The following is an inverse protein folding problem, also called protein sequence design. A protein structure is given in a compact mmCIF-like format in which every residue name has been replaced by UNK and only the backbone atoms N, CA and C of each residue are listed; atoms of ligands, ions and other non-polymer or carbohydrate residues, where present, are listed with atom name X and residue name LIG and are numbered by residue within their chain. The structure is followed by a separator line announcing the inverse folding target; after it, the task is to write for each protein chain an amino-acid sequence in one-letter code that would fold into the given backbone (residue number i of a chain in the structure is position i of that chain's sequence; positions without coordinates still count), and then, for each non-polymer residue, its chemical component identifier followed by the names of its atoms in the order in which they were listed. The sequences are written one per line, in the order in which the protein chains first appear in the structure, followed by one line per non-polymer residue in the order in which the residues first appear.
data_IF_878224555967
#
_entry.id   IF_878224555967
#
_cell.length_a   1.000
_cell.length_b   1.000
_cell.length_c   1.000
_cell.angle_alpha   90.00
_cell.angle_beta   90.00
_cell.angle_gamma   90.00
#
_symmetry.space_group_name_H-M   'P 1'
#
loop_
_entity.id
_entity.type
_entity.pdbx_description
1 polymer ?
#
# COMPACT_ATOMS: atom_id res chain seq x y z
N UNK A 1 48.99 35.45 -13.37
CA UNK A 1 48.16 34.58 -14.25
C UNK A 1 47.48 33.62 -13.78
N UNK A 2 46.50 34.15 -12.81
CA UNK A 2 45.59 33.67 -12.02
C UNK A 2 43.98 32.75 -12.92
N UNK A 3 43.91 31.46 -12.48
CA UNK A 3 43.21 31.17 -12.85
C UNK A 3 41.62 31.15 -12.39
N UNK A 4 40.52 31.63 -12.87
CA UNK A 4 39.28 31.59 -12.20
C UNK A 4 39.12 30.20 -11.61
N UNK A 5 38.70 30.21 -10.66
CA UNK A 5 37.85 29.11 -9.75
C UNK A 5 36.45 29.42 -10.01
N UNK A 6 36.35 27.99 -10.56
CA UNK A 6 34.78 27.77 -11.19
C UNK A 6 34.26 27.35 -10.40
N UNK A 7 32.80 28.37 -10.15
CA UNK A 7 31.60 27.63 -8.39
C UNK A 7 30.50 27.06 -8.88
N UNK A 8 30.68 26.03 -9.64
CA UNK A 8 29.78 24.93 -10.10
C UNK A 8 30.06 23.94 -9.35
N UNK A 9 31.62 23.64 -8.40
CA UNK A 9 31.28 22.45 -7.98
C UNK A 9 31.11 22.51 -6.18
N UNK A 10 31.04 23.36 -6.29
CA UNK A 10 30.45 22.67 -4.22
C UNK A 10 28.80 22.95 -4.56
N UNK A 11 27.95 23.17 -5.30
CA UNK A 11 26.50 22.93 -5.28
C UNK A 11 25.88 21.53 -5.63
N UNK A 12 26.64 21.01 -5.34
CA UNK A 12 25.92 19.56 -5.73
C UNK A 12 26.11 18.76 -4.15
N UNK A 13 24.78 19.43 -3.92
CA UNK A 13 23.34 18.69 -3.08
C UNK A 13 23.66 17.51 -1.91
N UNK A 14 24.01 18.08 -0.86
CA UNK A 14 23.18 18.00 0.28
C UNK A 14 21.75 18.11 -0.01
N UNK A 15 21.38 17.53 -1.00
CA UNK A 15 20.02 17.77 -0.89
C UNK A 15 19.51 16.95 -0.11
N UNK A 16 18.69 17.71 1.07
CA UNK A 16 17.85 17.80 2.38
C UNK A 16 17.45 15.77 2.49
N UNK A 17 18.35 15.15 2.41
CA UNK A 17 17.65 13.83 3.02
C UNK A 17 17.27 13.55 4.57
N UNK A 18 17.52 14.17 5.40
CA UNK A 18 16.74 14.96 6.50
C UNK A 18 15.59 15.12 6.23
N UNK A 19 15.02 16.70 5.46
CA UNK A 19 14.01 16.64 4.84
C UNK A 19 12.92 15.81 4.76
N UNK A 20 13.46 15.49 3.42
CA UNK A 20 13.02 14.12 2.77
C UNK A 20 11.98 12.93 3.82
N UNK A 21 12.88 12.67 4.39
CA UNK A 21 12.71 11.39 5.32
C UNK A 21 11.42 12.15 6.69
N UNK A 22 11.39 13.47 6.74
CA UNK A 22 10.64 14.22 7.93
C UNK A 22 9.20 14.28 6.68
N UNK A 23 9.52 14.48 5.59
CA UNK A 23 8.27 14.86 4.86
C UNK A 23 7.57 13.72 4.67
N UNK A 24 7.96 12.50 4.50
CA UNK A 24 7.68 10.79 4.35
C UNK A 24 7.01 10.68 5.53
N UNK A 25 7.52 10.81 6.70
CA UNK A 25 6.89 10.13 7.84
C UNK A 25 5.35 11.17 7.90
N UNK A 26 5.34 12.53 7.59
CA UNK A 26 3.91 12.72 7.80
C UNK A 26 3.29 12.90 7.20
N UNK A 27 3.47 12.68 5.82
CA UNK A 27 2.70 12.00 4.70
C UNK A 27 2.11 10.91 5.33
N UNK A 28 2.86 9.62 5.58
CA UNK A 28 2.82 8.34 5.86
C UNK A 28 1.56 8.89 7.31
N UNK A 29 1.73 9.77 8.25
CA UNK A 29 1.49 9.57 9.06
C UNK A 29 -0.12 10.38 8.93
N UNK A 30 0.19 11.20 8.42
CA UNK A 30 -1.45 11.89 7.63
C UNK A 30 -2.13 10.68 6.73
N UNK A 31 -1.75 9.74 5.81
CA UNK A 31 -2.17 8.85 5.54
C UNK A 31 -2.63 7.88 6.70
N UNK A 32 -2.02 7.71 7.47
CA UNK A 32 -2.69 6.25 7.99
C UNK A 32 -3.63 6.91 9.17
N UNK A 33 -3.41 7.89 9.79
CA UNK A 33 -4.77 8.96 10.07
C UNK A 33 -5.91 9.26 8.96
N UNK A 34 -5.94 9.47 8.23
CA UNK A 34 -7.03 9.07 7.48
C UNK A 34 -7.19 8.07 6.68
N UNK A 35 -6.76 7.06 6.72
CA UNK A 35 -7.01 5.48 6.36
C UNK A 35 -7.60 4.78 7.55
N UNK A 36 -7.36 5.09 8.89
CA UNK A 36 -7.63 4.66 10.48
C UNK A 36 -8.73 4.55 10.79
N UNK A 37 -9.87 5.91 10.11
CA UNK A 37 -11.42 6.12 10.28
C UNK A 37 -12.18 5.35 9.93
N UNK A 38 -12.07 4.29 8.83
CA UNK A 38 -13.22 3.57 8.56
C UNK A 38 -12.04 1.79 8.47
N UNK A 39 -11.25 2.21 8.31
CA UNK A 39 -10.81 0.77 8.09
C UNK A 39 -9.90 -0.28 9.07
N UNK A 40 -10.51 -0.07 10.49
CA UNK A 40 -9.85 -0.42 11.60
C UNK A 40 -10.00 -2.16 11.23
N UNK A 41 -11.14 -2.52 11.15
CA UNK A 41 -11.46 -3.92 10.93
C UNK A 41 -10.40 -4.59 9.89
N UNK A 42 -9.96 -4.08 8.75
CA UNK A 42 -9.22 -4.64 7.41
C UNK A 42 -7.74 -4.73 8.13
N UNK A 43 -7.68 -3.67 8.72
CA UNK A 43 -6.28 -3.60 9.11
C UNK A 43 -5.65 -4.98 10.43
N UNK A 44 -6.75 -4.85 10.96
CA UNK A 44 -6.68 -5.65 12.74
C UNK A 44 -6.41 -6.91 11.76
N UNK A 45 -7.42 -7.51 10.12
CA UNK A 45 -7.85 -8.84 9.91
C UNK A 45 -6.39 -8.95 9.29
N UNK A 46 -5.31 -7.97 8.96
CA UNK A 46 -4.14 -8.06 8.43
C UNK A 46 -3.21 -7.87 9.19
N UNK A 47 -3.17 -7.58 10.33
CA UNK A 47 -2.42 -7.41 11.26
C UNK A 47 -2.33 -8.83 12.43
N UNK A 48 -3.38 -9.43 12.49
CA UNK A 48 -3.92 -11.01 12.80
C UNK A 48 -2.74 -11.79 11.90
N UNK A 49 -3.30 -11.74 10.37
CA UNK A 49 -2.11 -12.48 9.32
C UNK A 49 -1.02 -12.41 9.87
N UNK A 50 -0.38 -11.14 10.04
CA UNK A 50 1.02 -11.05 10.42
C UNK A 50 1.80 -11.39 11.41
N UNK A 51 0.99 -11.27 12.69
CA UNK A 51 1.17 -12.09 13.78
C UNK A 51 1.32 -13.83 13.86
N UNK A 52 0.58 -13.98 12.75
CA UNK A 52 0.28 -15.36 12.25
C UNK A 52 1.70 -15.67 11.28
N UNK A 53 2.02 -14.99 10.56
CA UNK A 53 3.45 -15.58 9.80
C UNK A 53 5.08 -15.67 11.01
N UNK A 54 4.72 -14.46 11.58
CA UNK A 54 5.67 -14.23 12.67
C UNK A 54 5.81 -15.03 13.19
N UNK A 55 4.94 -15.64 14.25
CA UNK A 55 4.75 -16.61 15.51
C UNK A 55 5.00 -18.21 14.52
N UNK A 56 4.23 -18.31 13.26
CA UNK A 56 4.94 -19.94 12.27
C UNK A 56 6.47 -19.56 11.97
N UNK A 57 7.14 -18.59 11.91
CA UNK A 57 8.66 -18.15 11.65
C UNK A 57 9.38 -18.38 12.51
N UNK A 58 8.82 -18.12 13.49
CA UNK A 58 9.93 -18.05 15.45
C UNK A 58 9.43 -19.77 15.37
N UNK A 59 8.45 -20.18 15.56
CA UNK A 59 8.31 -20.97 15.55
C UNK A 59 9.23 -22.59 14.65
N UNK A 60 9.25 -22.45 13.58
CA UNK A 60 10.31 -23.33 12.60
C UNK A 60 11.85 -22.50 12.73
N UNK A 61 11.95 -21.57 13.00
CA UNK A 61 13.58 -21.24 13.65
C UNK A 61 13.97 -21.85 14.64
N UNK A 62 12.79 -21.76 15.53
CA UNK A 62 13.61 -23.18 16.90
C UNK A 62 13.77 -24.32 16.75
N UNK A 63 12.71 -24.71 15.88
CA UNK A 63 12.87 -26.01 15.95
C UNK A 63 14.43 -26.38 14.72
N UNK A 64 14.34 -25.59 13.50
CA UNK A 64 15.44 -25.75 12.67
C UNK A 64 16.75 -25.65 14.09
N UNK A 65 16.61 -25.01 14.59
CA UNK A 65 17.67 -25.19 15.26
C UNK A 65 17.91 -25.75 16.62
N UNK A 66 16.77 -26.91 17.33
CA UNK A 66 16.86 -28.03 18.24
C UNK A 66 17.42 -29.44 16.97
N UNK A 67 16.42 -29.17 15.45
CA UNK A 67 17.16 -30.05 14.74
C UNK A 67 17.97 -30.37 14.32
N UNK A 68 18.78 -30.96 13.03
CA UNK A 68 19.68 -30.77 11.47
C UNK A 68 19.78 -29.94 11.38
N UNK A 69 20.82 -28.78 11.28
CA UNK A 69 20.85 -28.00 10.56
C UNK A 69 21.19 -27.99 9.03
N UNK A 70 20.07 -28.16 8.43
CA UNK A 70 19.89 -27.95 7.33
C UNK A 70 19.92 -26.54 6.42
N UNK A 71 20.95 -25.67 5.74
CA UNK A 71 20.98 -24.72 5.30
C UNK A 71 19.94 -24.40 3.94
N UNK A 72 19.10 -24.73 3.33
CA UNK A 72 18.14 -24.30 3.04
C UNK A 72 17.01 -24.11 4.17
N UNK A 73 16.45 -25.06 4.75
CA UNK A 73 15.68 -24.36 5.40
C UNK A 73 15.45 -23.12 6.21
N UNK A 74 16.94 -23.29 6.97
CA UNK A 74 17.60 -21.93 7.92
C UNK A 74 17.22 -20.79 7.13
N UNK A 75 17.45 -20.61 5.72
CA UNK A 75 17.31 -19.62 4.90
C UNK A 75 16.23 -19.34 4.62
N UNK A 76 14.83 -20.05 4.53
CA UNK A 76 13.76 -19.73 4.44
C UNK A 76 13.06 -19.45 5.88
N UNK A 77 13.43 -20.08 6.96
CA UNK A 77 13.16 -19.46 8.35
C UNK A 77 13.36 -17.94 8.40
N UNK A 78 14.69 -17.50 7.84
CA UNK A 78 15.20 -16.33 8.07
C UNK A 78 14.55 -15.71 7.37
N UNK A 79 14.18 -15.88 6.12
CA UNK A 79 13.73 -14.99 5.09
C UNK A 79 11.75 -14.74 5.78
N UNK A 80 11.14 -15.87 6.11
CA UNK A 80 9.96 -15.84 6.67
C UNK A 80 10.01 -14.77 7.66
N UNK A 81 10.60 -14.85 8.36
CA UNK A 81 10.66 -14.29 9.64
C UNK A 81 10.79 -12.70 9.52
N UNK A 82 11.56 -12.38 8.20
CA UNK A 82 12.62 -11.28 8.33
C UNK A 82 11.32 -10.13 7.31
N UNK A 83 10.82 -10.97 6.43
CA UNK A 83 9.69 -10.40 5.30
C UNK A 83 7.95 -10.52 6.65
N UNK A 84 7.62 -11.26 7.27
CA UNK A 84 6.84 -11.44 8.32
C UNK A 84 6.47 -10.70 9.45
N UNK A 85 8.03 -10.04 9.65
CA UNK A 85 8.40 -8.79 10.87
C UNK A 85 8.06 -7.48 9.96
N UNK A 86 8.60 -7.14 8.60
CA UNK A 86 8.01 -6.26 7.67
C UNK A 86 6.55 -6.19 7.64
N UNK A 87 5.66 -7.34 7.49
CA UNK A 87 4.43 -6.85 7.29
C UNK A 87 3.47 -6.75 8.38
N UNK A 88 4.15 -7.23 9.64
CA UNK A 88 3.70 -7.00 11.15
C UNK A 88 4.38 -5.10 11.29
N UNK A 89 5.42 -4.69 10.93
CA UNK A 89 5.59 -3.44 11.21
C UNK A 89 4.67 -2.59 10.34
N UNK A 90 4.16 -2.74 9.06
CA UNK A 90 3.60 -2.34 8.47
C UNK A 90 2.02 -2.14 8.78
N UNK A 91 1.92 -3.36 9.07
CA UNK A 91 0.07 -3.13 9.60
C UNK A 91 -0.49 -3.13 10.91
N UNK A 92 0.90 -3.04 11.85
CA UNK A 92 0.39 -2.41 13.38
C UNK A 92 -0.38 -1.34 13.72
N UNK A 93 -1.14 -1.20 13.94
CA UNK A 93 -2.40 -0.21 14.34
C UNK A 93 -1.85 0.78 15.82
N UNK A 94 -0.05 0.84 15.97
CA UNK A 94 0.14 1.50 16.85
C UNK A 94 0.61 2.49 16.03
N UNK A 95 1.17 3.85 17.06
CA UNK A 95 1.58 5.32 16.60
C UNK A 95 2.90 5.58 17.29
N UNK A 96 3.77 4.70 17.80
CA UNK A 96 5.05 4.65 17.91
C UNK A 96 5.97 5.39 17.05
N UNK A 97 6.92 6.77 17.41
CA UNK A 97 7.58 7.34 16.69
C UNK A 97 8.47 6.02 15.91
N UNK A 98 8.88 5.24 16.47
CA UNK A 98 10.48 4.28 16.27
C UNK A 98 9.02 3.43 15.07
N UNK A 99 8.01 3.09 15.23
CA UNK A 99 7.14 2.52 14.15
C UNK A 99 6.66 3.14 12.84
N UNK A 100 6.52 4.52 13.39
CA UNK A 100 6.60 5.14 11.70
C UNK A 100 7.52 5.49 11.52
N UNK A 101 8.66 5.51 11.31
CA UNK A 101 10.16 5.94 11.04
C UNK A 101 10.27 4.44 10.09
N UNK A 102 10.12 3.30 10.88
CA UNK A 102 10.53 2.18 10.21
C UNK A 102 9.17 1.62 8.96
N UNK A 103 8.08 2.48 9.32
CA UNK A 103 7.10 2.23 8.02
C UNK A 103 7.77 2.98 7.06
N UNK A 104 7.53 4.34 7.36
CA UNK A 104 7.87 5.34 6.54
C UNK A 104 9.24 4.82 5.07
N UNK A 105 10.36 3.66 6.02
CA UNK A 105 11.27 3.80 4.93
C UNK A 105 10.65 1.84 4.62
N UNK A 106 9.81 1.28 5.01
CA UNK A 106 9.33 0.15 4.03
C UNK A 106 8.53 0.70 2.68
N UNK A 107 7.47 2.03 2.95
CA UNK A 107 6.70 2.71 2.20
C UNK A 107 7.89 3.12 1.15
N UNK A 108 8.96 3.75 1.38
CA UNK A 108 10.11 4.15 0.45
C UNK A 108 10.12 2.98 -0.44
N UNK A 109 10.76 1.90 -0.09
CA UNK A 109 11.89 1.08 -0.85
C UNK A 109 10.85 0.01 -1.58
N UNK A 110 9.37 -0.30 -0.67
CA UNK A 110 8.80 -1.15 -1.22
C UNK A 110 7.14 -0.83 -0.87
N UNK A 111 7.34 0.58 -2.34
CA UNK A 111 5.83 1.38 -2.55
C UNK A 111 4.74 0.32 -2.75
N UNK A 112 5.21 -0.95 -3.21
CA UNK A 112 3.92 -1.95 -3.75
C UNK A 112 3.19 -2.40 -2.43
N UNK A 113 3.30 -2.55 -1.46
CA UNK A 113 3.10 -3.16 -0.40
C UNK A 113 2.51 -2.60 0.52
N UNK A 114 2.67 -1.03 -0.03
CA UNK A 114 1.09 -0.16 0.82
C UNK A 114 0.07 0.01 0.13
N UNK A 115 -0.28 -0.85 -1.50
CA UNK A 115 -0.83 -0.81 -2.29
C UNK A 115 -2.14 -2.37 -1.48
N UNK A 116 -3.11 -1.83 -1.71
CA UNK A 116 -4.39 -3.27 -1.13
C UNK A 116 -4.19 -4.21 -1.83
N UNK A 117 -3.71 -4.25 -3.13
CA UNK A 117 -3.41 -5.69 -3.74
C UNK A 117 -2.15 -6.15 -3.91
N UNK A 118 -1.51 -5.53 -3.84
CA UNK A 118 0.44 -5.51 -3.33
C UNK A 118 0.27 -6.17 -1.95
N UNK A 119 -0.05 -5.56 -1.07
CA UNK A 119 -0.30 -6.37 0.37
C UNK A 119 -1.12 -7.73 0.20
N UNK A 120 -2.25 -7.79 -0.23
CA UNK A 120 -3.20 -8.99 -0.50
C UNK A 120 -2.06 -10.49 -1.23
N UNK A 121 -1.65 -9.97 -2.12
CA UNK A 121 -0.53 -11.11 -3.22
C UNK A 121 1.04 -11.29 -1.83
N UNK A 122 1.17 -10.39 -1.60
CA UNK A 122 2.23 -10.84 -0.61
C UNK A 122 1.80 -11.70 0.41
N UNK A 123 0.67 -11.54 1.01
CA UNK A 123 0.38 -12.20 1.96
C UNK A 123 0.04 -13.98 1.45
N UNK A 124 -0.69 -13.70 0.13
CA UNK A 124 -0.32 -15.20 -0.70
C UNK A 124 0.72 -15.81 -0.52
N UNK A 125 1.64 -15.01 -0.87
CA UNK A 125 3.22 -15.53 -1.03
C UNK A 125 3.48 -16.07 0.73
N UNK A 126 3.57 -15.29 1.14
CA UNK A 126 3.69 -15.98 2.80
C UNK A 126 2.95 -16.98 3.33
N UNK A 127 2.03 -16.85 3.15
CA UNK A 127 0.75 -17.71 3.25
C UNK A 127 1.47 -19.15 2.77
N UNK A 128 1.69 -19.32 1.57
CA UNK A 128 1.73 -20.35 0.78
C UNK A 128 3.34 -21.02 1.43
N UNK A 129 4.24 -20.16 1.47
CA UNK A 129 5.53 -20.28 2.40
C UNK A 129 5.65 -20.72 3.53
N UNK A 130 5.22 -20.06 4.51
CA UNK A 130 4.40 -20.61 6.27
C UNK A 130 3.70 -22.47 5.97
N UNK A 131 3.16 -22.82 4.79
CA UNK A 131 2.35 -23.75 4.74
C UNK A 131 3.23 -24.87 4.38
N UNK A 132 4.16 -24.41 3.47
CA UNK A 132 5.80 -24.90 3.31
C UNK A 132 6.56 -25.20 4.16
N UNK A 133 7.07 -24.50 4.75
CA UNK A 133 7.82 -24.91 5.71
C UNK A 133 7.24 -25.39 6.88
N UNK A 134 6.35 -24.95 7.58
CA UNK A 134 6.13 -26.04 8.59
C UNK A 134 5.46 -27.54 7.91
N UNK A 135 4.70 -27.55 6.86
CA UNK A 135 4.64 -29.20 5.96
C UNK A 135 5.84 -29.66 6.86
N UNK A 136 6.79 -29.40 4.92
CA UNK A 136 8.10 -30.26 4.86
C UNK A 136 8.80 -30.70 5.93
N UNK A 137 8.71 -29.64 7.27
CA UNK A 137 9.97 -29.81 8.26
C UNK A 137 9.17 -30.96 9.23
N UNK A 138 8.14 -31.19 8.84
CA UNK A 138 7.10 -32.38 9.70
C UNK A 138 6.51 -31.90 11.10
N UNK A 139 7.55 -30.91 11.17
CA UNK A 139 7.21 -29.77 12.79
C UNK A 139 5.54 -29.85 13.05
N UNK A 140 4.45 -29.25 12.55
CA UNK A 140 3.18 -29.17 13.23
C UNK A 140 1.83 -29.33 12.27
N UNK A 141 1.56 -30.04 11.59
CA UNK A 141 1.18 -30.23 9.79
C UNK A 141 -0.71 -29.28 10.37
N UNK A 142 -1.17 -29.47 11.83
CA UNK A 142 -2.09 -29.08 12.02
C UNK A 142 -1.80 -27.16 11.57
N UNK A 143 -1.10 -27.05 12.56
CA UNK A 143 -0.23 -25.18 12.48
C UNK A 143 -0.18 -24.72 11.10
N UNK A 144 0.28 -25.92 9.92
CA UNK A 144 0.87 -25.46 8.81
C UNK A 144 -0.76 -25.44 7.81
N UNK A 145 -1.92 -25.74 8.19
CA UNK A 145 -2.91 -25.52 7.26
C UNK A 145 -3.67 -24.46 7.87
N UNK A 146 -3.22 -24.69 9.65
CA UNK A 146 -4.59 -23.80 10.13
C UNK A 146 -3.91 -21.90 10.03
N UNK A 147 -2.53 -22.14 10.15
CA UNK A 147 -1.77 -20.60 10.04
C UNK A 147 -1.65 -20.17 8.23
N UNK A 148 -0.89 -21.00 8.12
CA UNK A 148 -0.84 -21.10 5.90
C UNK A 148 -1.74 -20.85 5.21
N UNK A 149 -2.83 -21.73 5.63
CA UNK A 149 -4.54 -21.61 4.67
C UNK A 149 -4.93 -20.00 5.08
N UNK A 150 -5.04 -19.75 6.77
CA UNK A 150 -5.47 -18.66 6.54
C UNK A 150 -5.19 -17.57 6.44
N UNK A 151 -3.63 -17.36 6.18
CA UNK A 151 -2.69 -15.93 5.82
C UNK A 151 -2.91 -16.36 4.16
N UNK A 152 -2.82 -17.14 3.65
CA UNK A 152 -3.20 -17.36 2.43
C UNK A 152 -4.70 -16.66 1.97
N UNK A 153 -5.75 -17.15 2.21
CA UNK A 153 -7.09 -16.94 2.48
C UNK A 153 -7.08 -15.67 2.52
N UNK A 154 -6.37 -14.93 3.44
CA UNK A 154 -6.49 -13.47 3.69
C UNK A 154 -6.00 -12.40 2.75
N UNK A 155 -4.96 -12.88 2.00
CA UNK A 155 -4.33 -12.60 0.87
C UNK A 155 -4.98 -12.90 -0.62
N UNK A 156 -5.93 -13.77 -0.60
CA UNK A 156 -6.75 -13.98 -1.97
C UNK A 156 -7.94 -12.95 -1.76
N UNK A 157 -8.49 -12.58 -0.38
CA UNK A 157 -9.24 -12.15 -0.39
C UNK A 157 -9.57 -10.54 -0.74
N UNK A 158 -7.99 -10.22 0.06
CA UNK A 158 -7.63 -8.46 -0.09
C UNK A 158 -7.58 -8.68 -1.64
N UNK A 159 -6.65 -9.31 -2.08
CA UNK A 159 -5.80 -9.42 -4.08
C UNK A 159 -7.88 -9.27 -4.95
N UNK A 160 -8.37 -10.31 -4.46
CA UNK A 160 -10.22 -10.10 -5.15
C UNK A 160 -10.52 -8.75 -4.79
N UNK A 161 -10.42 -8.27 -3.80
CA UNK A 161 -11.68 -7.02 -3.51
C UNK A 161 -10.63 -5.57 -4.04
N UNK A 162 -9.13 -5.87 -4.10
CA UNK A 162 -8.59 -4.59 -4.53
C UNK A 162 -8.96 -4.50 -6.50
N UNK A 163 -8.66 -5.54 -6.71
CA UNK A 163 -8.72 -5.86 -8.43
C UNK A 163 -10.08 -5.69 -8.66
N UNK A 164 -11.21 -5.62 -8.04
CA UNK A 164 -12.93 -5.52 -8.22
C UNK A 164 -13.05 -3.94 -8.34
N UNK A 165 -12.06 -3.27 -7.04
CA UNK A 165 -11.99 -1.81 -6.59
C UNK A 165 -11.27 -1.24 -8.30
N UNK A 166 -10.68 -1.99 -8.28
CA UNK A 166 -9.46 -1.00 -9.31
C UNK A 166 -10.35 -1.25 -10.80
N UNK A 167 -11.19 -1.95 -10.97
CA UNK A 167 -12.02 -2.58 -12.51
C UNK A 167 -13.44 -1.49 -12.10
N UNK A 168 -13.99 -0.94 -11.23
CA UNK A 168 -14.91 0.00 -10.66
C UNK A 168 -14.12 1.26 -11.42
N UNK A 169 -13.17 1.56 -10.97
CA UNK A 169 -12.06 3.09 -10.99
C UNK A 169 -11.87 3.13 -12.73
N UNK A 170 -11.47 1.93 -13.00
CA UNK A 170 -10.67 2.00 -14.89
C UNK A 170 -12.21 1.97 -15.35
N UNK A 171 -13.26 1.69 -15.28
CA UNK A 171 -14.51 1.76 -15.84
C UNK A 171 -15.16 2.99 -15.73
N UNK A 172 -15.00 3.80 -14.48
CA UNK A 172 -15.10 5.27 -14.99
C UNK A 172 -14.67 6.04 -15.47
N UNK A 173 -12.83 5.93 -15.51
CA UNK A 173 -11.94 5.77 -16.60
C UNK A 173 -12.18 6.26 -17.97
N UNK A 174 -12.45 5.09 -18.33
CA UNK A 174 -13.07 4.99 -19.71
C UNK A 174 -14.40 5.63 -20.30
N UNK A 175 -15.34 5.90 -18.94
CA UNK A 175 -16.38 6.14 -19.11
C UNK A 175 -15.94 7.88 -19.68
N UNK A 176 -15.36 8.39 -18.91
CA UNK A 176 -15.14 10.18 -19.13
C UNK A 176 -13.78 10.17 -20.06
N UNK A 177 -12.99 9.05 -20.18
CA UNK A 177 -12.28 9.27 -21.64
C UNK A 177 -13.16 9.55 -23.15
N UNK A 178 -14.28 8.25 -22.79
CA UNK A 178 -15.52 8.41 -24.12
C UNK A 178 -16.20 9.49 -24.07
N UNK A 179 -16.52 10.32 -22.80
CA UNK A 179 -17.06 11.31 -23.50
C UNK A 179 -16.63 12.66 -24.08
N UNK A 180 -15.31 12.60 -24.38
CA UNK A 180 -14.70 13.26 -25.19
C UNK A 180 -14.54 14.72 -24.92
N UNK A 181 -15.58 15.42 -23.81
CA UNK A 181 -15.55 16.35 -23.77
C UNK A 181 -14.49 17.60 -22.94
N UNK A 182 -14.07 18.07 -22.99
CA UNK A 182 -12.98 18.84 -22.78
C UNK A 182 -12.49 18.28 -21.23
N UNK A 183 -11.72 17.90 -20.62
CA UNK A 183 -11.51 17.69 -19.22
C UNK A 183 -11.34 18.08 -18.26
N UNK A 184 -10.81 19.40 -18.74
CA UNK A 184 -10.75 20.84 -18.12
C UNK A 184 -12.02 21.35 -17.39
N UNK A 185 -13.11 21.55 -18.68
CA UNK A 185 -14.36 21.69 -18.27
C UNK A 185 -15.44 21.11 -17.14
N UNK A 186 -14.35 19.59 -17.67
CA UNK A 186 -15.29 18.56 -17.05
C UNK A 186 -14.76 18.78 -15.79
N UNK A 187 -13.81 18.84 -15.21
CA UNK A 187 -13.24 19.20 -14.02
C UNK A 187 -13.62 20.10 -13.30
N UNK A 188 -13.45 20.89 -14.24
CA UNK A 188 -13.87 22.39 -13.13
C UNK A 188 -15.69 22.79 -13.14
N UNK A 189 -15.82 21.84 -14.08
CA UNK A 189 -17.78 21.83 -13.85
C UNK A 189 -18.34 21.60 -12.46
N UNK A 190 -17.27 20.12 -11.85
CA UNK A 190 -17.56 19.44 -10.48
C UNK A 190 -16.43 20.03 -9.33
N UNK A 191 -15.74 20.13 -9.42
CA UNK A 191 -14.53 21.03 -8.79
C UNK A 191 -14.69 22.47 -8.15
N UNK A 192 -16.50 22.54 -6.98
CA UNK A 192 -16.91 23.72 -6.98
C UNK A 192 -16.89 24.52 -5.61
N UNK A 193 -16.76 23.30 -4.59
CA UNK A 193 -16.48 23.56 -3.61
C UNK A 193 -14.91 24.21 -3.53
N UNK A 194 -13.96 23.83 -3.64
CA UNK A 194 -12.73 24.44 -3.59
C UNK A 194 -12.07 24.64 -4.32
N UNK A 195 -11.86 25.46 -5.51
CA UNK A 195 -10.60 25.58 -6.50
C UNK A 195 -9.52 25.23 -6.57
N UNK A 196 -9.04 25.74 -5.40
CA UNK A 196 -7.65 25.64 -4.82
C UNK A 196 -7.01 24.28 -4.24
N UNK A 197 -7.81 23.11 -3.90
CA UNK A 197 -7.83 22.15 -3.40
C UNK A 197 -7.98 21.04 -3.97
N UNK A 198 -8.87 21.52 -4.98
CA UNK A 198 -9.31 20.83 -6.33
C UNK A 198 -10.29 19.41 -5.80
N UNK A 199 -10.76 18.62 -6.62
CA UNK A 199 -11.88 18.22 -6.25
C UNK A 199 -11.89 16.91 -5.56
N UNK A 200 -12.99 17.04 -4.62
CA UNK A 200 -12.85 16.11 -3.05
C UNK A 200 -13.43 14.99 -3.58
N UNK A 201 -13.72 14.16 -2.12
CA UNK A 201 -14.53 12.63 -2.48
C UNK A 201 -16.08 12.59 -2.96
N UNK A 202 -16.63 13.54 -2.33
CA UNK A 202 -17.82 13.42 -2.79
C UNK A 202 -18.64 14.20 -4.34
N UNK A 203 -17.69 15.17 -4.36
CA UNK A 203 -17.64 15.79 -6.03
C UNK A 203 -17.03 14.33 -6.45
N UNK A 204 -16.13 14.16 -6.41
CA UNK A 204 -15.49 12.65 -7.77
C UNK A 204 -16.87 11.71 -7.74
N UNK A 205 -17.36 11.30 -6.37
CA UNK A 205 -18.37 10.34 -6.75
C UNK A 205 -19.78 10.58 -7.35
N UNK A 206 -20.03 12.03 -7.37
CA UNK A 206 -21.09 12.65 -8.14
C UNK A 206 -20.60 12.49 -9.95
N UNK A 207 -19.36 13.25 -9.60
CA UNK A 207 -18.91 12.83 -11.38
C UNK A 207 -19.37 11.09 -11.85
N UNK A 208 -18.26 10.39 -11.11
CA UNK A 208 -18.47 9.01 -11.18
C UNK A 208 -19.73 8.47 -11.79
N UNK A 209 -20.76 9.06 -10.79
CA UNK A 209 -22.11 8.73 -10.79
C UNK A 209 -22.99 9.19 -12.20
N UNK A 210 -22.58 10.44 -12.43
CA UNK A 210 -23.02 11.21 -13.81
C UNK A 210 -23.11 10.31 -15.11
N UNK A 211 -21.19 10.26 -14.70
CA UNK A 211 -20.78 9.92 -16.13
C UNK A 211 -20.76 8.24 -16.61
N UNK A 212 -20.59 7.53 -15.44
CA UNK A 212 -20.82 6.36 -15.09
C UNK A 212 -21.89 5.47 -14.91
N UNK A 213 -22.43 5.57 -14.03
CA UNK A 213 -23.66 5.36 -13.19
C UNK A 213 -23.05 4.71 -11.99
N UNK A 214 -21.53 4.95 -11.76
CA UNK A 214 -21.51 3.78 -10.69
C UNK A 214 -21.03 5.07 -9.46
N UNK A 215 -21.55 4.54 -8.33
CA UNK A 215 -21.64 5.42 -7.25
C UNK A 215 -20.76 4.25 -6.26
N UNK A 216 -19.34 5.28 -5.18
CA UNK A 216 -18.47 4.72 -4.30
C UNK A 216 -19.23 4.56 -2.88
N UNK A 217 -19.21 3.86 -2.12
CA UNK A 217 -19.43 4.02 -1.01
C UNK A 217 -18.04 4.90 -0.48
N UNK A 218 -18.08 5.60 0.66
CA UNK A 218 -17.36 6.25 1.11
C UNK A 218 -15.97 5.84 1.92
N UNK A 219 -16.07 4.66 2.03
CA UNK A 219 -14.89 3.96 2.15
C UNK A 219 -14.07 3.40 1.08
N UNK A 220 -14.56 3.46 -0.04
CA UNK A 220 -14.28 3.18 -1.19
C UNK A 220 -13.46 4.41 -1.74
N UNK A 221 -14.43 5.68 -1.81
CA UNK A 221 -13.87 6.87 -2.11
C UNK A 221 -12.57 6.88 -1.27
N UNK A 222 -12.27 7.10 -0.18
CA UNK A 222 -10.78 7.23 0.68
C UNK A 222 -9.98 6.12 0.22
N UNK A 223 -9.97 5.18 -0.26
CA UNK A 223 -9.13 4.48 -1.46
C UNK A 223 -8.82 4.47 -2.58
N UNK A 224 -9.74 4.83 -3.42
CA UNK A 224 -9.76 5.77 -4.54
C UNK A 224 -8.77 7.16 -4.93
N UNK A 225 -9.31 8.35 -3.86
CA UNK A 225 -8.91 9.59 -3.52
C UNK A 225 -6.98 9.18 -3.15
N UNK A 226 -7.04 8.15 -2.53
CA UNK A 226 -5.07 8.24 -2.04
C UNK A 226 -4.44 7.37 -3.24
N UNK A 227 -5.01 6.99 -4.41
CA UNK A 227 -4.90 6.17 -5.17
C UNK A 227 -4.57 7.29 -6.28
N UNK A 228 -5.94 8.05 -6.53
CA UNK A 228 -5.26 9.38 -7.43
C UNK A 228 -4.60 10.71 -6.89
N UNK A 229 -4.56 10.69 -5.87
CA UNK A 229 -3.35 11.96 -4.84
C UNK A 229 -2.09 11.02 -4.49
N UNK A 230 -1.11 11.21 -5.70
CA UNK A 230 -0.07 10.58 -5.06
C UNK A 230 0.63 11.61 -4.17
N UNK A 231 0.28 12.55 -3.44
CA UNK A 231 0.87 13.70 -2.42
C UNK A 231 0.69 13.56 -1.23
N UNK A 232 -0.87 12.48 -0.76
CA UNK A 232 -1.22 12.69 0.42
C UNK A 232 -2.03 13.46 0.28
N UNK A 233 -2.64 14.56 -0.34
CA UNK A 233 -3.51 15.78 -0.77
C UNK A 233 -4.88 14.86 0.09
N UNK A 234 -5.91 16.00 0.23
CA UNK A 234 -7.79 15.61 0.26
C UNK A 234 -8.42 15.71 -0.91
N UNK A 235 -7.56 16.34 -1.78
CA UNK A 235 -8.43 16.38 -3.72
C UNK A 235 -7.71 16.25 -4.31
N UNK A 236 -8.11 15.93 -5.21
CA UNK A 236 -7.66 15.37 -6.34
C UNK A 236 -7.05 16.68 -7.77
N UNK A 237 -6.05 17.17 -8.17
CA UNK A 237 -5.93 18.01 -8.48
C UNK A 237 -6.27 18.09 -10.29
N UNK A 238 -6.42 19.00 -10.79
CA UNK A 238 -6.62 18.83 -12.29
C UNK A 238 -5.18 18.08 -12.88
N UNK A 239 -4.28 18.53 -12.68
CA UNK A 239 -3.35 17.87 -13.02
C UNK A 239 -3.56 16.08 -12.55
N UNK A 240 -3.09 15.54 -11.39
CA UNK A 240 -3.46 14.49 -10.84
C UNK A 240 -4.92 13.55 -12.05
N UNK A 241 -5.76 14.68 -11.80
CA UNK A 241 -7.37 14.27 -12.79
C UNK A 241 -6.81 13.58 -14.33
N UNK A 242 -6.16 14.73 -14.80
CA UNK A 242 -5.70 14.70 -16.28
C UNK A 242 -4.50 13.86 -16.50
N UNK A 243 -3.53 13.32 -15.71
CA UNK A 243 -2.66 12.40 -15.26
C UNK A 243 -3.43 10.83 -15.15
N UNK A 244 -4.62 10.41 -14.56
CA UNK A 244 -5.20 9.55 -14.30
C UNK A 244 -5.84 9.19 -15.39
N UNK A 245 -6.83 10.49 -15.99
CA UNK A 245 -7.18 9.86 -17.43
C UNK A 245 -6.26 9.46 -18.60
N UNK A 246 -5.04 10.26 -18.82
CA UNK A 246 -5.22 9.76 -20.11
C UNK A 246 -3.31 8.34 -19.51
N UNK A 247 -2.95 8.48 -18.05
CA UNK A 247 -1.75 7.75 -18.31
C UNK A 247 -2.33 5.97 -17.82
N UNK A 248 -1.46 5.20 -17.18
CA UNK A 248 -1.52 3.61 -17.01
C UNK A 248 -3.12 3.50 -16.05
N UNK A 249 -3.49 1.99 -15.98
CA UNK A 249 -4.50 2.01 -15.07
C UNK A 249 -4.33 1.77 -13.88
N UNK A 250 -4.92 2.21 -12.97
CA UNK A 250 -4.26 2.31 -11.09
C UNK A 250 -4.71 1.13 -10.82
N UNK A 251 -3.87 0.22 -9.36
CA UNK A 251 -3.97 -0.74 -9.13
C UNK A 251 -4.28 -0.46 -7.46
N UNK A 252 -5.70 -0.54 -6.98
CA UNK A 252 -6.00 -0.21 -5.87
C UNK A 252 -5.27 -1.39 -4.89
#
# INVERSE_FOLDING_TARGET
MSRPSNPIAQGFRRVDLEGGAQNVVSTVAAWKAHASQMSMTMDLIFFSAACCVVAASLISTIEVFLTEIAPFDLIDCVYLLVFGTKMFILDAPVRFKGIVEAQAFIVKYFAFLTRFTGRGIWYIFLGTMTFATLWDNQIWYFGAVVLGFYVFLIGVFATVMGAMKSRKLNRVRQQVRRQNADTEQMFNSYARSNPQEGMNADEFNLLSGQVAGISFRSDELTFVMNALCNDGRIGITQRDFHGWINGRAILL
#
